data_IF_159231336096
#
_entry.id   IF_159231336096
#
_cell.length_a   1.000
_cell.length_b   1.000
_cell.length_c   1.000
_cell.angle_alpha   90.00
_cell.angle_beta   90.00
_cell.angle_gamma   90.00
#
_symmetry.space_group_name_H-M   'P 1'
#
loop_
_entity.id
_entity.type
_entity.pdbx_description
1 polymer ?
#
# COMPACT_ATOMS: atom_id res chain seq x y z
N UNK A 1 7.57 0.41 -4.42
CA UNK A 1 6.99 0.36 -2.94
C UNK A 1 6.99 -1.49 -4.23
N UNK A 2 7.24 -1.79 -3.50
CA UNK A 2 7.47 -3.88 -4.19
C UNK A 2 5.94 -4.25 -4.81
N UNK A 3 6.28 -5.38 -5.44
CA UNK A 3 4.90 -5.91 -5.97
C UNK A 3 4.75 -7.50 -5.85
N UNK A 4 3.92 -7.87 -5.80
CA UNK A 4 3.34 -9.21 -5.21
C UNK A 4 2.30 -9.78 -6.25
N UNK A 5 2.62 -11.18 -6.50
CA UNK A 5 1.29 -12.09 -7.08
C UNK A 5 1.55 -13.20 -6.48
N UNK A 6 0.59 -14.37 -6.48
CA UNK A 6 0.48 -15.59 -6.25
C UNK A 6 -0.69 -16.34 -6.41
N UNK A 7 -0.94 -17.28 -7.48
CA UNK A 7 -1.39 -18.34 -8.05
C UNK A 7 -1.47 -19.29 -7.20
N UNK A 8 -3.06 -19.76 -7.12
CA UNK A 8 -3.36 -21.36 -7.03
C UNK A 8 -4.49 -22.10 -8.00
N UNK A 9 -4.18 -22.97 -8.58
CA UNK A 9 -5.33 -23.49 -9.34
C UNK A 9 -5.43 -24.67 -10.56
N UNK A 10 -6.34 -24.41 -11.14
CA UNK A 10 -6.28 -25.75 -12.53
C UNK A 10 -5.18 -25.30 -13.52
N UNK A 11 -4.87 -23.63 -14.14
CA UNK A 11 -4.73 -23.20 -14.95
C UNK A 11 -3.12 -22.98 -15.21
N UNK A 12 -2.20 -22.54 -16.00
CA UNK A 12 -0.71 -22.87 -15.98
C UNK A 12 -0.37 -21.72 -14.94
N UNK A 13 0.00 -21.30 -13.90
CA UNK A 13 0.60 -20.27 -13.12
C UNK A 13 1.19 -19.02 -13.72
N UNK A 14 2.28 -19.52 -14.91
CA UNK A 14 3.67 -18.57 -15.47
C UNK A 14 2.62 -17.22 -16.36
N UNK A 15 1.71 -17.46 -16.85
CA UNK A 15 0.60 -16.32 -17.68
C UNK A 15 0.16 -15.61 -16.67
N UNK A 16 -0.72 -16.06 -15.66
CA UNK A 16 -1.48 -15.60 -14.90
C UNK A 16 -0.42 -14.30 -13.34
N UNK A 17 0.40 -15.21 -13.56
CA UNK A 17 1.54 -14.27 -12.43
C UNK A 17 2.49 -13.77 -13.43
N UNK A 18 2.67 -13.44 -14.51
CA UNK A 18 3.39 -12.75 -15.57
C UNK A 18 2.73 -11.44 -15.97
N UNK A 19 1.50 -11.45 -16.05
CA UNK A 19 0.48 -10.14 -16.12
C UNK A 19 -0.08 -9.80 -14.98
N UNK A 20 0.12 -10.46 -14.08
CA UNK A 20 -0.15 -9.97 -12.87
C UNK A 20 1.04 -8.83 -12.79
N UNK A 21 2.16 -8.97 -12.50
CA UNK A 21 3.67 -8.54 -12.29
C UNK A 21 3.32 -7.23 -13.28
N UNK A 22 2.71 -7.37 -14.87
CA UNK A 22 3.03 -6.39 -15.53
C UNK A 22 2.45 -5.28 -15.45
N UNK A 23 1.28 -5.44 -14.80
CA UNK A 23 0.27 -4.76 -13.92
C UNK A 23 0.75 -3.41 -12.70
N UNK A 24 1.61 -4.50 -11.91
CA UNK A 24 2.18 -3.94 -10.79
C UNK A 24 3.78 -3.33 -11.37
N UNK A 25 4.31 -3.31 -12.50
CA UNK A 25 5.47 -2.78 -12.44
C UNK A 25 5.51 -1.18 -12.10
N UNK A 26 4.92 -0.53 -11.98
CA UNK A 26 5.26 0.79 -11.87
C UNK A 26 5.14 1.06 -10.28
N UNK A 27 5.16 0.03 -9.90
CA UNK A 27 5.59 -0.19 -8.44
C UNK A 27 7.27 -0.32 -7.75
N UNK A 28 7.42 -1.34 -8.50
CA UNK A 28 8.91 -1.51 -8.58
C UNK A 28 9.26 -2.31 -10.32
N UNK A 29 10.62 -2.15 -10.77
CA UNK A 29 11.31 -2.36 -11.81
C UNK A 29 12.57 -2.67 -11.66
N UNK A 30 13.33 -2.78 -10.50
CA UNK A 30 14.87 -2.77 -10.73
C UNK A 30 15.41 -4.12 -10.84
N UNK A 31 14.41 -5.34 -10.73
CA UNK A 31 13.93 -6.66 -10.56
C UNK A 31 13.27 -7.19 -10.62
N UNK A 32 12.93 -8.33 -11.48
CA UNK A 32 11.42 -9.52 -11.13
C UNK A 32 11.85 -10.83 -10.97
N UNK A 33 10.86 -11.47 -10.35
CA UNK A 33 11.21 -12.89 -10.81
C UNK A 33 9.83 -13.95 -10.43
N UNK A 34 9.85 -14.66 -10.76
CA UNK A 34 9.06 -16.33 -10.97
C UNK A 34 9.48 -17.55 -9.93
N UNK A 35 8.51 -18.11 -9.17
CA UNK A 35 9.03 -19.35 -8.50
C UNK A 35 7.44 -20.39 -9.13
N UNK A 36 7.29 -20.99 -9.62
CA UNK A 36 6.47 -22.40 -10.32
C UNK A 36 6.63 -23.30 -9.23
N UNK A 37 5.70 -24.11 -8.60
CA UNK A 37 6.10 -25.62 -8.12
C UNK A 37 5.90 -26.48 -9.44
N UNK A 38 6.65 -27.36 -10.26
CA UNK A 38 6.18 -28.19 -11.36
C UNK A 38 5.45 -29.44 -11.03
N UNK A 39 5.17 -30.21 -11.83
CA UNK A 39 4.16 -31.04 -11.78
C UNK A 39 5.04 -32.19 -10.86
N UNK A 40 6.79 -32.66 -11.18
CA UNK A 40 7.42 -33.06 -9.64
C UNK A 40 7.48 -32.62 -8.45
N UNK A 41 7.14 -31.51 -8.06
CA UNK A 41 6.47 -31.08 -6.84
C UNK A 41 8.14 -30.01 -6.52
N UNK A 42 8.85 -29.90 -7.35
CA UNK A 42 9.50 -29.25 -7.57
C UNK A 42 9.80 -27.65 -7.68
N UNK A 43 10.38 -26.99 -6.92
CA UNK A 43 10.33 -25.52 -6.96
C UNK A 43 11.18 -24.68 -8.15
N UNK A 44 10.82 -24.25 -9.14
CA UNK A 44 11.16 -23.82 -10.72
C UNK A 44 11.29 -21.88 -10.23
N UNK A 45 12.71 -21.13 -10.58
CA UNK A 45 13.21 -20.54 -10.28
C UNK A 45 13.22 -19.80 -11.32
N UNK A 46 12.37 -18.49 -12.41
CA UNK A 46 13.38 -17.41 -12.87
C UNK A 46 13.23 -15.59 -12.82
N UNK A 47 14.12 -15.52 -12.78
CA UNK A 47 14.81 -14.64 -12.29
C UNK A 47 15.37 -13.20 -13.10
N UNK A 48 14.88 -11.88 -13.39
CA UNK A 48 15.86 -10.78 -14.10
C UNK A 48 16.16 -9.77 -13.17
N UNK A 49 17.06 -9.43 -14.12
CA UNK A 49 17.45 -7.61 -13.44
C UNK A 49 16.73 -6.93 -14.52
N UNK A 50 16.38 -5.86 -14.03
CA UNK A 50 15.03 -4.71 -14.64
C UNK A 50 14.15 -5.19 -14.66
N UNK A 51 13.08 -4.89 -15.83
CA UNK A 51 12.00 -4.99 -16.10
C UNK A 51 11.28 -6.14 -16.14
N UNK A 52 9.82 -6.53 -15.77
CA UNK A 52 9.38 -7.66 -15.74
C UNK A 52 9.70 -8.54 -17.32
N UNK A 53 9.14 -8.00 -18.13
CA UNK A 53 9.45 -8.34 -19.77
C UNK A 53 10.96 -9.23 -19.71
N UNK A 54 11.72 -8.68 -18.56
CA UNK A 54 12.99 -9.47 -19.01
C UNK A 54 12.75 -11.19 -18.41
N UNK A 55 11.79 -11.62 -17.64
CA UNK A 55 11.37 -13.08 -17.61
C UNK A 55 10.86 -13.55 -18.96
N UNK A 56 10.47 -12.99 -19.94
CA UNK A 56 10.75 -14.00 -21.05
C UNK A 56 11.83 -13.97 -22.15
N UNK A 57 12.70 -13.85 -21.61
CA UNK A 57 14.15 -14.05 -22.30
C UNK A 57 14.36 -15.74 -22.56
N UNK A 58 15.42 -15.70 -23.44
CA UNK A 58 15.39 -17.15 -24.24
C UNK A 58 15.01 -18.43 -22.84
N UNK A 59 14.50 -19.43 -23.65
CA UNK A 59 14.09 -20.68 -22.87
C UNK A 59 12.77 -21.32 -22.39
N UNK A 60 12.46 -21.87 -22.05
CA UNK A 60 11.58 -22.52 -21.66
C UNK A 60 10.47 -22.00 -20.30
N UNK A 61 9.52 -21.50 -20.55
CA UNK A 61 8.79 -21.17 -19.04
C UNK A 61 8.39 -22.13 -17.91
N UNK A 62 8.75 -22.10 -16.52
CA UNK A 62 8.88 -22.98 -15.89
C UNK A 62 7.09 -23.44 -15.89
N UNK A 63 6.44 -24.68 -15.72
CA UNK A 63 5.28 -25.37 -15.93
C UNK A 63 4.93 -25.39 -14.76
N UNK A 64 3.16 -25.32 -14.38
CA UNK A 64 2.76 -25.88 -13.13
C UNK A 64 1.64 -24.78 -12.53
N UNK A 65 1.52 -25.11 -11.74
CA UNK A 65 -0.47 -24.52 -11.38
C UNK A 65 -0.13 -23.62 -9.78
N UNK A 66 0.35 -23.73 -9.35
CA UNK A 66 1.12 -23.06 -8.58
C UNK A 66 2.10 -22.04 -8.27
N UNK A 67 2.00 -20.78 -8.05
CA UNK A 67 3.61 -20.03 -8.30
C UNK A 67 3.26 -19.04 -7.23
N UNK A 68 4.25 -18.19 -7.12
CA UNK A 68 4.37 -16.95 -6.03
C UNK A 68 5.49 -15.93 -7.66
N UNK A 69 5.23 -14.63 -7.60
CA UNK A 69 6.07 -13.68 -8.47
C UNK A 69 6.00 -12.47 -7.57
N UNK A 70 7.52 -11.71 -8.21
CA UNK A 70 7.40 -10.43 -7.63
C UNK A 70 7.97 -9.38 -8.28
N UNK A 71 7.78 -8.30 -8.42
CA UNK A 71 8.54 -7.22 -8.77
C UNK A 71 8.88 -6.11 -7.43
N UNK A 72 10.65 -5.80 -7.51
CA UNK A 72 11.43 -5.52 -6.76
C UNK A 72 11.47 -4.01 -7.06
N UNK A 73 11.73 -3.15 -5.97
CA UNK A 73 12.84 -2.07 -5.63
C UNK A 73 13.30 -1.81 -4.89
N UNK A 74 14.48 -1.64 -5.04
CA UNK A 74 16.09 -2.02 -4.27
C UNK A 74 15.92 -1.24 -3.34
N UNK A 75 16.01 -1.98 -1.81
CA UNK A 75 16.36 -1.06 -0.36
C UNK A 75 17.47 -1.53 0.40
N UNK A 76 17.54 -2.93 0.31
CA UNK A 76 19.10 -3.35 1.17
C UNK A 76 19.40 -4.20 -0.10
N UNK A 77 20.66 -4.06 -0.24
CA UNK A 77 21.72 -4.92 -1.76
C UNK A 77 21.01 -4.50 -3.23
N UNK A 78 22.24 -4.39 -3.70
CA UNK A 78 22.05 -3.64 -5.07
C UNK A 78 21.21 -4.57 -6.06
N UNK A 79 20.57 -4.19 -6.92
CA UNK A 79 19.66 -4.86 -8.43
C UNK A 79 20.60 -6.00 -9.01
N UNK A 80 20.53 -7.05 -8.58
CA UNK A 80 21.22 -8.36 -8.83
C UNK A 80 20.52 -9.74 -8.93
N UNK A 81 20.84 -10.77 -9.92
CA UNK A 81 19.70 -12.07 -9.85
C UNK A 81 19.78 -12.31 -8.37
N UNK A 82 20.84 -12.42 -7.59
CA UNK A 82 21.17 -13.04 -5.99
C UNK A 82 19.97 -11.79 -5.61
N UNK A 83 19.61 -10.89 -5.55
CA UNK A 83 19.30 -9.97 -4.38
C UNK A 83 17.56 -10.00 -5.02
N UNK A 84 17.27 -10.45 -6.00
CA UNK A 84 16.07 -10.83 -6.82
C UNK A 84 15.07 -11.32 -6.38
N UNK A 85 14.05 -11.21 -5.68
CA UNK A 85 13.14 -12.05 -5.26
C UNK A 85 12.36 -13.12 -6.32
N UNK A 86 11.79 -14.41 -5.97
CA UNK A 86 11.57 -14.85 -4.90
C UNK A 86 13.02 -15.23 -4.05
N UNK A 87 13.15 -15.61 -2.80
CA UNK A 87 14.12 -16.24 -1.99
C UNK A 87 13.40 -17.37 -1.99
N UNK A 88 14.48 -18.35 -1.72
CA UNK A 88 14.60 -19.93 -1.39
C UNK A 88 15.37 -20.32 -0.15
N UNK A 89 14.79 -21.14 0.83
CA UNK A 89 15.72 -21.94 1.88
C UNK A 89 16.92 -22.73 1.01
N UNK A 90 17.73 -23.29 1.98
CA UNK A 90 18.91 -24.32 1.98
C UNK A 90 18.36 -25.15 1.23
N UNK A 91 17.29 -25.74 1.57
CA UNK A 91 16.54 -27.14 0.70
C UNK A 91 15.81 -27.47 -0.49
N UNK A 92 15.36 -25.84 -1.19
CA UNK A 92 14.60 -25.52 -2.04
C UNK A 92 13.19 -26.18 -1.97
N UNK A 93 12.62 -25.99 -0.56
CA UNK A 93 11.78 -26.53 -0.11
C UNK A 93 10.40 -25.27 0.27
N UNK A 94 10.78 -24.10 0.44
CA UNK A 94 10.34 -22.72 0.24
C UNK A 94 10.54 -21.40 -0.61
N UNK A 95 9.40 -20.66 -1.14
CA UNK A 95 10.06 -19.59 -2.03
C UNK A 95 9.15 -18.77 -1.02
N UNK A 96 10.13 -17.65 -0.87
CA UNK A 96 9.33 -15.97 -0.05
C UNK A 96 9.40 -14.82 -1.17
N UNK A 97 8.26 -14.27 -1.26
CA UNK A 97 8.31 -12.61 -1.44
C UNK A 97 8.13 -11.81 -0.69
N UNK A 98 8.14 -10.43 -0.50
CA UNK A 98 8.38 -9.57 0.45
C UNK A 98 7.77 -8.46 0.14
N UNK A 99 7.35 -7.27 0.44
CA UNK A 99 7.19 -5.86 0.32
C UNK A 99 7.41 -5.65 1.57
N UNK A 100 8.26 -4.32 2.10
CA UNK A 100 8.67 -4.10 3.17
C UNK A 100 10.25 -3.75 3.71
N UNK A 101 10.25 -3.70 4.73
CA UNK A 101 11.42 -3.92 5.76
C UNK A 101 11.64 -4.50 6.72
N UNK A 102 12.54 -5.68 6.64
CA UNK A 102 12.90 -6.26 8.08
C UNK A 102 13.76 -5.37 9.01
N UNK A 103 13.30 -4.73 9.78
CA UNK A 103 13.79 -3.95 10.72
C UNK A 103 15.10 -4.61 11.66
N UNK A 104 14.90 -5.34 11.93
CA UNK A 104 15.46 -6.61 13.06
C UNK A 104 16.31 -7.60 12.41
N UNK A 105 16.77 -7.40 10.99
CA UNK A 105 17.15 -8.90 10.13
C UNK A 105 19.06 -8.75 10.65
N UNK A 106 19.42 -7.84 10.54
CA UNK A 106 20.81 -7.93 11.58
C UNK A 106 21.01 -9.40 12.44
N UNK A 107 20.28 -9.11 13.35
CA UNK A 107 20.18 -9.69 14.25
C UNK A 107 19.92 -11.07 14.24
N UNK A 108 18.50 -11.21 13.34
CA UNK A 108 17.85 -12.67 12.93
C UNK A 108 19.18 -13.26 11.86
N UNK A 109 19.52 -12.67 11.02
CA UNK A 109 20.65 -13.27 10.04
C UNK A 109 22.13 -13.34 10.68
N UNK A 110 22.25 -13.12 11.86
CA UNK A 110 23.59 -13.53 12.92
C UNK A 110 23.26 -14.86 13.57
N UNK A 111 22.14 -14.99 14.10
CA UNK A 111 21.11 -16.33 14.96
C UNK A 111 21.26 -16.96 13.65
N UNK A 112 20.82 -16.91 12.73
CA UNK A 112 20.76 -17.91 11.61
C UNK A 112 21.90 -18.75 11.11
N UNK A 113 22.68 -17.85 10.98
CA UNK A 113 24.00 -18.57 10.67
C UNK A 113 24.80 -19.21 11.22
N UNK A 114 24.81 -18.59 12.73
CA UNK A 114 25.24 -19.53 13.86
C UNK A 114 24.70 -20.95 13.96
N UNK A 115 23.86 -21.09 14.07
CA UNK A 115 22.71 -22.11 13.70
C UNK A 115 22.65 -22.94 12.04
N UNK A 116 23.44 -22.05 11.27
CA UNK A 116 24.30 -23.36 10.04
C UNK A 116 23.62 -23.26 8.83
N UNK A 117 22.80 -22.18 8.49
CA UNK A 117 21.61 -21.06 7.87
C UNK A 117 23.07 -20.93 6.84
N UNK A 118 23.07 -20.67 5.05
CA UNK A 118 23.73 -20.44 4.17
C UNK A 118 22.77 -19.58 3.88
N UNK A 119 23.23 -18.34 3.88
CA UNK A 119 22.52 -17.05 3.11
C UNK A 119 23.90 -16.69 1.97
N UNK A 120 22.85 -16.65 0.40
CA UNK A 120 23.30 -16.00 -0.82
C UNK A 120 22.73 -14.78 -1.12
N UNK A 121 22.42 -14.05 -0.30
CA UNK A 121 22.09 -12.52 -0.86
C UNK A 121 22.55 -11.66 0.61
N UNK A 122 22.09 -10.61 -0.10
CA UNK A 122 22.24 -8.89 0.46
C UNK A 122 21.14 -9.01 1.41
N UNK A 123 19.91 -9.15 0.70
CA UNK A 123 18.62 -8.59 1.16
C UNK A 123 18.35 -9.08 2.56
N UNK A 124 17.50 -8.21 3.15
CA UNK A 124 16.94 -8.26 4.43
C UNK A 124 15.69 -9.74 4.40
N UNK A 125 15.23 -9.92 3.01
CA UNK A 125 14.03 -10.99 2.73
C UNK A 125 14.85 -12.17 3.04
N UNK A 126 16.01 -12.19 2.76
CA UNK A 126 16.07 -13.81 3.14
C UNK A 126 16.11 -14.64 4.43
N UNK A 127 16.09 -13.19 5.32
CA UNK A 127 16.08 -13.75 6.79
C UNK A 127 14.34 -14.93 6.82
N UNK A 128 13.49 -14.08 6.46
CA UNK A 128 12.04 -14.63 6.52
C UNK A 128 12.04 -15.74 5.59
N UNK A 129 12.79 -16.65 4.50
CA UNK A 129 12.61 -17.25 4.07
C UNK A 129 13.57 -18.67 5.42
N UNK A 130 14.57 -18.39 5.63
CA UNK A 130 15.18 -19.02 6.72
C UNK A 130 14.58 -19.32 7.87
N UNK A 131 13.85 -18.20 8.63
CA UNK A 131 13.12 -18.24 9.52
C UNK A 131 11.89 -19.18 9.19
N UNK A 132 10.96 -19.13 8.27
CA UNK A 132 10.33 -20.56 7.82
C UNK A 132 11.03 -21.76 8.03
N UNK A 133 12.26 -22.21 7.30
CA UNK A 133 13.09 -23.33 7.12
C UNK A 133 12.89 -23.56 8.90
N UNK A 134 13.87 -22.83 9.62
CA UNK A 134 14.36 -23.23 10.87
C UNK A 134 13.00 -23.53 11.43
N UNK A 135 11.29 -23.37 10.98
CA UNK A 135 10.44 -23.32 11.81
C UNK A 135 10.00 -24.99 11.55
N UNK A 136 10.22 -25.01 10.52
CA UNK A 136 10.13 -26.50 9.67
C UNK A 136 10.69 -27.51 9.94
N UNK A 137 12.32 -27.20 10.18
CA UNK A 137 12.99 -28.13 10.60
C UNK A 137 12.90 -28.54 12.49
N UNK A 138 11.87 -28.05 13.09
CA UNK A 138 11.58 -27.86 14.22
C UNK A 138 10.55 -29.03 14.08
N UNK A 139 9.68 -29.43 13.18
CA UNK A 139 8.25 -29.98 13.14
C UNK A 139 7.58 -29.41 12.93
N UNK A 140 7.47 -28.08 13.29
CA UNK A 140 6.24 -27.57 12.35
C UNK A 140 5.52 -27.41 11.40
N UNK A 141 4.41 -27.41 11.22
CA UNK A 141 3.90 -27.60 9.70
C UNK A 141 4.34 -26.07 8.59
N UNK A 142 4.27 -25.88 7.76
CA UNK A 142 4.34 -24.74 6.88
C UNK A 142 3.55 -23.67 7.37
N UNK A 143 2.28 -23.77 7.53
CA UNK A 143 1.06 -22.83 7.87
C UNK A 143 1.92 -21.81 10.10
N UNK A 144 2.35 -22.96 10.30
CA UNK A 144 2.73 -22.51 11.70
C UNK A 144 4.16 -22.41 11.91
N UNK A 145 5.75 -22.59 10.85
CA UNK A 145 6.40 -22.10 10.70
C UNK A 145 6.31 -20.47 10.04
N UNK A 146 5.65 -20.41 9.24
CA UNK A 146 5.12 -19.00 8.88
C UNK A 146 4.75 -18.35 9.62
N UNK A 147 3.58 -18.41 10.26
CA UNK A 147 2.96 -17.38 11.54
C UNK A 147 4.57 -17.41 12.32
N UNK A 148 4.89 -18.20 13.20
CA UNK A 148 6.02 -18.22 13.93
C UNK A 148 7.01 -17.29 13.13
N UNK A 149 7.38 -17.45 11.88
CA UNK A 149 8.36 -16.00 11.48
C UNK A 149 7.50 -15.29 11.45
N UNK A 150 6.31 -14.71 11.34
CA UNK A 150 5.77 -13.50 11.39
C UNK A 150 5.45 -12.83 12.97
N UNK A 151 6.04 -13.77 14.36
CA UNK A 151 5.90 -13.23 15.75
C UNK A 151 7.26 -12.44 15.71
N UNK A 152 8.68 -13.50 14.67
CA UNK A 152 9.51 -12.92 15.48
C UNK A 152 10.49 -11.48 14.35
N UNK A 153 9.65 -10.89 13.37
CA UNK A 153 9.85 -9.73 12.41
C UNK A 153 9.15 -8.67 12.66
N UNK A 154 10.25 -7.53 12.60
CA UNK A 154 10.13 -5.94 13.51
C UNK A 154 10.02 -5.06 12.06
N UNK A 155 8.96 -4.36 11.84
CA UNK A 155 8.71 -3.70 10.95
C UNK A 155 7.32 -3.73 10.45
N UNK A 156 7.17 -2.91 9.08
CA UNK A 156 6.25 -3.01 8.18
C UNK A 156 6.22 -4.26 6.78
N UNK A 157 5.82 -4.98 7.34
CA UNK A 157 5.81 -6.04 5.69
C UNK A 157 4.34 -6.69 5.28
N UNK A 158 4.63 -7.01 4.07
CA UNK A 158 3.77 -7.66 3.06
C UNK A 158 4.63 -8.95 2.93
N UNK A 159 3.94 -10.50 3.61
CA UNK A 159 4.94 -11.22 3.08
C UNK A 159 4.05 -12.62 2.19
N UNK A 160 4.20 -12.89 1.29
CA UNK A 160 3.98 -14.46 0.77
C UNK A 160 4.63 -15.43 0.31
N UNK A 161 4.46 -16.93 0.58
CA UNK A 161 5.16 -18.12 0.78
C UNK A 161 4.65 -19.28 0.33
N UNK A 162 5.27 -19.76 -0.48
CA UNK A 162 4.92 -21.00 -1.34
C UNK A 162 5.75 -22.25 -0.79
N UNK A 163 5.08 -23.32 -0.59
CA UNK A 163 6.04 -25.12 -0.28
C UNK A 163 6.09 -25.55 -1.51
N UNK A 164 7.25 -26.35 -1.81
CA UNK A 164 7.04 -27.20 -3.01
C UNK A 164 6.13 -28.38 -2.70
N UNK A 165 6.00 -29.61 -3.30
CA UNK A 165 5.07 -30.34 -3.54
C UNK A 165 3.67 -30.32 -4.08
N UNK A 166 2.81 -31.41 -3.94
CA UNK A 166 1.58 -30.87 -4.71
C UNK A 166 0.26 -30.43 -3.85
N UNK A 167 0.79 -30.47 -2.30
CA UNK A 167 -0.51 -29.66 -2.20
C UNK A 167 -1.06 -28.68 -2.49
N UNK A 168 -0.60 -27.72 -3.11
CA UNK A 168 -0.82 -26.68 -3.88
C UNK A 168 -1.52 -25.26 -2.70
N UNK A 169 -0.14 -24.65 -1.71
CA UNK A 169 -0.56 -23.68 -0.76
C UNK A 169 -0.11 -22.99 -1.15
N UNK A 170 -0.28 -21.52 -0.77
CA UNK A 170 0.00 -20.12 -0.22
C UNK A 170 -0.16 -19.88 1.01
N UNK A 171 0.83 -19.34 1.43
CA UNK A 171 0.32 -18.37 2.91
C UNK A 171 1.26 -17.13 2.57
N UNK A 172 0.19 -15.91 2.95
CA UNK A 172 0.44 -14.83 2.96
C UNK A 172 0.12 -14.09 4.35
N UNK A 173 0.59 -12.92 4.58
CA UNK A 173 1.15 -12.39 5.93
C UNK A 173 1.19 -10.56 6.03
N UNK A 174 0.09 -10.02 6.44
CA UNK A 174 0.14 -8.40 6.56
C UNK A 174 0.72 -7.97 8.09
N UNK A 175 2.08 -7.92 8.23
CA UNK A 175 2.75 -6.93 9.20
C UNK A 175 2.40 -5.27 9.05
N UNK A 176 2.03 -4.58 10.27
CA UNK A 176 2.25 -3.64 10.58
C UNK A 176 1.46 -2.47 8.66
N UNK A 177 2.30 -1.87 7.62
CA UNK A 177 1.47 -0.67 7.09
C UNK A 177 2.20 -0.71 5.99
N UNK A 178 3.52 -1.51 5.67
CA UNK A 178 3.84 -1.74 4.38
C UNK A 178 3.46 -2.50 2.94
N UNK A 179 2.76 -2.04 2.46
CA UNK A 179 2.10 -3.08 0.88
C UNK A 179 0.78 -3.13 1.40
N UNK A 180 0.06 -3.57 0.41
CA UNK A 180 -1.26 -4.36 1.02
C UNK A 180 -1.24 -5.77 0.52
N UNK A 181 -1.97 -6.68 0.60
CA UNK A 181 -2.50 -7.70 0.35
C UNK A 181 -3.78 -8.08 0.28
N UNK A 182 -4.09 -8.65 -1.13
CA UNK A 182 -5.43 -8.60 -1.52
C UNK A 182 -5.69 -10.03 -1.93
N UNK A 183 -6.96 -11.14 -1.97
CA UNK A 183 -6.70 -12.13 -2.41
C UNK A 183 -8.31 -12.27 -2.66
N UNK A 184 -8.31 -12.66 -3.86
CA UNK A 184 -9.56 -12.93 -4.70
C UNK A 184 -9.61 -14.56 -4.91
N UNK A 185 -10.95 -14.94 -5.01
CA UNK A 185 -10.98 -16.61 -4.89
C UNK A 185 -12.22 -16.73 -5.54
N UNK A 186 -12.28 -18.23 -6.45
CA UNK A 186 -13.36 -18.67 -6.86
C UNK A 186 -13.34 -20.33 -7.14
N UNK A 187 -14.02 -20.94 -7.57
CA UNK A 187 -14.05 -22.67 -7.80
C UNK A 187 -12.71 -23.14 -8.17
N UNK A 188 -12.00 -23.94 -7.49
CA UNK A 188 -11.10 -24.73 -7.88
C UNK A 188 -9.67 -23.43 -7.99
N UNK A 189 -9.82 -22.30 -8.02
CA UNK A 189 -8.41 -21.44 -7.61
C UNK A 189 -8.82 -20.05 -7.09
N UNK A 190 -7.24 -19.58 -6.47
CA UNK A 190 -7.70 -18.19 -6.09
C UNK A 190 -5.93 -17.60 -6.71
N UNK A 191 -6.03 -16.11 -6.46
CA UNK A 191 -4.92 -15.41 -6.92
C UNK A 191 -4.94 -14.37 -5.58
N UNK A 192 -3.49 -14.14 -5.00
CA UNK A 192 -3.32 -12.87 -4.33
C UNK A 192 -2.17 -12.30 -4.97
N UNK A 193 -2.15 -10.62 -4.57
CA UNK A 193 -2.12 -9.47 -5.14
C UNK A 193 -1.33 -8.71 -3.85
N UNK A 194 -0.35 -7.67 -3.99
CA UNK A 194 -0.08 -6.72 -3.25
C UNK A 194 -1.11 -5.41 -3.49
N UNK A 195 -1.86 -5.49 -4.34
CA UNK A 195 -2.80 -4.38 -5.23
C UNK A 195 -3.81 -5.02 -6.05
N UNK A 196 -4.76 -4.71 -6.28
CA UNK A 196 -5.92 -4.89 -7.13
C UNK A 196 -5.77 -5.06 -8.65
N UNK A 197 -4.73 -4.16 -9.13
CA UNK A 197 -3.95 -4.61 -10.93
C UNK A 197 -3.80 -5.97 -10.77
N UNK A 198 -3.26 -6.38 -9.76
CA UNK A 198 -2.55 -7.95 -9.81
C UNK A 198 -3.48 -9.11 -10.03
N UNK A 199 -4.81 -8.66 -9.79
CA UNK A 199 -5.71 -9.27 -9.92
C UNK A 199 -6.59 -9.86 -11.42
N UNK A 200 -6.37 -8.70 -12.11
CA UNK A 200 -7.06 -8.31 -13.42
C UNK A 200 -6.93 -9.73 -14.05
N UNK A 201 -5.64 -10.13 -14.14
CA UNK A 201 -5.90 -11.85 -15.20
C UNK A 201 -6.84 -12.72 -15.00
N UNK A 202 -7.50 -12.71 -13.86
CA UNK A 202 -8.23 -13.71 -13.31
C UNK A 202 -10.06 -13.23 -13.16
N UNK A 203 -9.87 -11.36 -12.57
CA UNK A 203 -11.28 -11.07 -12.71
C UNK A 203 -11.45 -10.46 -13.92
N UNK A 204 -10.89 -10.75 -15.44
CA UNK A 204 -11.17 -10.54 -16.68
C UNK A 204 -11.79 -12.15 -17.37
N UNK A 205 -11.77 -13.38 -16.97
CA UNK A 205 -11.65 -14.95 -17.41
C UNK A 205 -12.88 -15.17 -16.41
N UNK A 206 -13.04 -14.80 -15.43
CA UNK A 206 -14.30 -15.94 -13.97
C UNK A 206 -14.74 -14.53 -13.72
N UNK A 207 -16.39 -14.68 -14.36
CA UNK A 207 -17.01 -13.42 -13.19
C UNK A 207 -17.78 -13.74 -12.12
N UNK A 208 -17.27 -15.09 -11.61
CA UNK A 208 -17.35 -15.05 -10.30
C UNK A 208 -16.43 -14.91 -9.41
N UNK A 209 -14.96 -14.17 -10.04
CA UNK A 209 -13.98 -13.37 -9.39
C UNK A 209 -14.85 -11.93 -9.33
N UNK A 210 -14.40 -11.27 -8.16
CA UNK A 210 -14.97 -10.06 -7.63
C UNK A 210 -14.87 -9.78 -6.48
N UNK A 211 -15.23 -11.57 -5.31
CA UNK A 211 -15.21 -11.26 -4.05
C UNK A 211 -13.83 -11.11 -3.40
N UNK A 212 -13.32 -9.81 -3.07
CA UNK A 212 -11.88 -9.42 -2.86
C UNK A 212 -11.51 -9.66 -1.03
N UNK A 213 -10.74 -9.99 -0.72
CA UNK A 213 -10.61 -10.60 0.40
C UNK A 213 -9.27 -9.04 1.14
N UNK A 214 -8.89 -8.20 1.98
CA UNK A 214 -8.31 -7.80 2.26
C UNK A 214 -7.79 -7.83 3.41
N UNK A 215 -6.23 -8.07 3.53
CA UNK A 215 -5.89 -8.45 4.80
C UNK A 215 -5.70 -7.21 5.57
N UNK A 216 -5.52 -6.85 6.87
CA UNK A 216 -5.59 -6.03 7.90
C UNK A 216 -4.15 -6.35 8.22
N UNK A 217 -3.29 -5.40 9.64
CA UNK A 217 -1.94 -5.68 10.18
C UNK A 217 -2.29 -6.96 11.30
N UNK A 218 -1.49 -7.43 11.03
CA UNK A 218 -2.02 -9.03 11.52
C UNK A 218 -2.29 -10.09 11.22
N UNK A 219 -3.36 -9.79 10.05
CA UNK A 219 -3.64 -11.13 9.62
C UNK A 219 -2.55 -11.72 8.76
N UNK A 220 -2.63 -12.82 8.63
CA UNK A 220 -2.69 -14.21 7.90
C UNK A 220 -3.66 -15.11 6.89
N UNK A 221 -3.33 -15.21 5.87
CA UNK A 221 -4.39 -15.99 5.06
C UNK A 221 -3.42 -17.52 4.30
N UNK A 222 -4.03 -18.23 4.40
CA UNK A 222 -3.79 -19.50 3.39
C UNK A 222 -4.49 -19.75 2.51
N UNK A 223 -4.35 -20.19 1.19
CA UNK A 223 -4.84 -19.91 -0.03
C UNK A 223 -4.39 -21.37 -0.45
N UNK A 224 -5.47 -21.94 -0.87
CA UNK A 224 -5.35 -23.49 -1.64
C UNK A 224 -6.52 -23.18 -2.99
N UNK A 225 -6.09 -24.09 -3.67
CA UNK A 225 -7.56 -24.72 -4.85
C UNK A 225 -8.88 -24.77 -4.14
N UNK A 226 -9.13 -25.21 -3.23
CA UNK A 226 -10.34 -25.55 -2.28
C UNK A 226 -10.86 -24.27 -1.46
N UNK A 227 -9.80 -23.87 -1.00
CA UNK A 227 -10.39 -22.57 0.04
C UNK A 227 -9.61 -21.45 0.01
N UNK A 228 -9.91 -20.53 1.01
CA UNK A 228 -9.21 -19.12 1.56
C UNK A 228 -9.81 -19.55 3.28
N UNK A 229 -8.35 -19.65 3.98
CA UNK A 229 -8.40 -19.39 5.43
C UNK A 229 -8.03 -18.22 6.19
N UNK A 230 -8.67 -17.25 6.77
CA UNK A 230 -8.14 -16.10 7.51
C UNK A 230 -7.91 -16.82 8.74
N UNK A 231 -6.76 -16.26 9.65
CA UNK A 231 -6.26 -16.26 10.69
C UNK A 231 -5.68 -15.23 11.29
N UNK A 232 -5.67 -14.97 12.36
CA UNK A 232 -4.74 -14.11 13.35
C UNK A 232 -3.07 -14.35 13.73
N UNK A 233 -2.34 -13.85 14.15
CA UNK A 233 -1.04 -14.22 14.44
C UNK A 233 -0.77 -15.41 15.55
N UNK A 234 -2.19 -15.86 16.36
CA UNK A 234 -2.33 -16.38 17.25
C UNK A 234 -2.68 -17.90 16.78
N UNK A 235 -3.33 -17.69 15.57
CA UNK A 235 -3.94 -19.07 14.70
C UNK A 235 -5.21 -18.93 15.24
N UNK A 236 -5.95 -18.28 15.58
CA UNK A 236 -7.37 -18.23 15.50
C UNK A 236 -7.80 -17.45 14.09
N UNK A 237 -9.24 -18.36 13.81
CA UNK A 237 -9.87 -17.79 12.51
C UNK A 237 -10.60 -16.26 12.61
N UNK A 238 -10.43 -16.22 11.81
CA UNK A 238 -11.09 -14.39 11.16
C UNK A 238 -12.49 -14.27 10.23
N UNK A 239 -13.04 -14.38 10.47
CA UNK A 239 -14.64 -14.18 9.70
C UNK A 239 -14.40 -12.75 9.06
N UNK A 240 -13.76 -13.17 7.64
CA UNK A 240 -13.50 -11.52 6.59
C UNK A 240 -14.73 -11.88 5.75
N UNK A 241 -14.98 -10.77 5.73
CA UNK A 241 -16.19 -10.07 4.82
C UNK A 241 -15.63 -9.56 3.32
N UNK A 242 -15.55 -10.23 2.34
CA UNK A 242 -14.63 -10.00 0.89
C UNK A 242 -15.83 -8.81 0.49
N UNK A 243 -15.20 -8.01 -0.31
CA UNK A 243 -15.59 -6.72 -1.08
C UNK A 243 -15.87 -7.04 -2.49
N UNK A 244 -16.73 -6.90 -2.91
CA UNK A 244 -17.21 -6.42 -4.33
C UNK A 244 -16.10 -5.65 -5.31
N UNK A 245 -15.39 -6.16 -5.86
CA UNK A 245 -14.29 -5.47 -6.79
C UNK A 245 -14.58 -5.18 -8.23
N UNK A 246 -15.20 -4.20 -9.04
CA UNK A 246 -15.47 -4.46 -10.60
C UNK A 246 -14.41 -4.52 -11.26
N UNK A 247 -14.31 -5.22 -12.33
CA UNK A 247 -13.12 -4.76 -13.55
C UNK A 247 -12.40 -3.33 -14.21
N UNK A 248 -13.82 -2.07 -13.25
CA UNK A 248 -13.13 -1.04 -13.84
C UNK A 248 -12.43 -0.39 -12.68
N UNK A 249 -12.83 -0.95 -11.12
CA UNK A 249 -11.83 -0.28 -10.30
C UNK A 249 -10.46 -1.21 -10.61
N UNK A 250 -10.37 -1.68 -11.71
CA UNK A 250 -8.45 -2.99 -11.68
C UNK A 250 -7.96 -2.34 -13.01
N UNK A 251 -8.95 -1.60 -14.36
CA UNK A 251 -8.84 -1.36 -15.50
C UNK A 251 -7.58 0.04 -15.33
N UNK A 252 -6.52 0.28 -15.21
CA UNK A 252 -5.34 1.04 -15.66
C UNK A 252 -5.06 1.47 -16.71
N UNK A 253 -5.69 2.20 -17.92
CA UNK A 253 -5.88 2.67 -19.28
C UNK A 253 -4.63 4.05 -19.12
N UNK A 254 -3.92 4.12 -20.29
CA UNK A 254 -3.17 5.22 -20.77
C UNK A 254 -4.05 6.19 -21.74
N UNK A 255 -5.04 5.71 -21.98
CA UNK A 255 -6.48 6.32 -22.47
C UNK A 255 -5.72 7.08 -23.75
N UNK A 256 -5.04 6.37 -24.81
CA UNK A 256 -4.48 7.18 -26.27
C UNK A 256 -3.08 8.19 -26.12
N UNK A 257 -2.82 8.29 -24.73
CA UNK A 257 -1.60 9.07 -24.18
C UNK A 257 -0.46 8.07 -24.24
N UNK A 258 1.00 8.32 -24.45
CA UNK A 258 2.45 7.89 -24.44
C UNK A 258 2.90 7.32 -22.92
N UNK A 259 2.03 8.54 -21.94
CA UNK A 259 2.87 8.12 -20.48
C UNK A 259 1.25 8.08 -20.10
N UNK A 260 1.84 7.41 -18.85
CA UNK A 260 1.03 7.58 -17.36
C UNK A 260 0.98 9.52 -16.78
N UNK A 261 1.93 9.72 -16.14
CA UNK A 261 2.04 11.35 -15.99
C UNK A 261 1.56 11.81 -17.20
N UNK A 262 1.59 11.96 -18.82
CA UNK A 262 1.52 12.73 -19.00
C UNK A 262 -0.29 12.58 -19.47
N UNK A 263 -0.80 11.73 -19.49
CA UNK A 263 -2.45 11.61 -18.98
C UNK A 263 -2.67 12.28 -17.69
N UNK A 264 -2.12 11.75 -16.89
CA UNK A 264 -2.55 12.77 -15.53
C UNK A 264 -2.56 13.84 -15.58
N UNK A 265 -1.57 14.59 -16.17
CA UNK A 265 -1.47 16.25 -16.04
C UNK A 265 -2.30 16.63 -17.60
N UNK A 266 -2.83 15.71 -18.14
CA UNK A 266 -3.97 16.24 -18.82
C UNK A 266 -5.40 16.54 -18.02
N UNK A 267 -5.39 15.33 -17.04
CA UNK A 267 -6.61 15.25 -16.29
C UNK A 267 -6.88 15.81 -15.40
N UNK A 268 -5.97 17.11 -15.26
CA UNK A 268 -6.16 18.26 -13.77
C UNK A 268 -7.14 18.96 -13.75
N UNK A 269 -7.83 19.37 -15.01
CA UNK A 269 -9.02 19.53 -15.03
C UNK A 269 -10.25 19.34 -14.17
N UNK A 270 -9.94 17.91 -14.84
CA UNK A 270 -11.23 17.00 -14.24
C UNK A 270 -10.91 16.51 -12.76
N UNK A 271 -10.16 16.59 -12.14
CA UNK A 271 -8.88 16.38 -10.76
C UNK A 271 -9.76 17.70 -9.62
N UNK A 272 -9.27 18.40 -10.97
CA UNK A 272 -9.96 19.76 -9.73
C UNK A 272 -11.31 20.47 -9.49
N UNK A 273 -11.67 19.67 -10.56
CA UNK A 273 -13.25 19.82 -10.42
C UNK A 273 -14.26 19.03 -9.62
N UNK A 274 -13.19 17.78 -9.39
CA UNK A 274 -13.75 16.54 -8.77
C UNK A 274 -13.31 16.72 -7.60
N UNK A 275 -12.09 17.75 -7.27
CA UNK A 275 -11.90 17.77 -5.96
C UNK A 275 -12.74 18.93 -5.28
N UNK A 276 -13.73 19.84 -5.67
CA UNK A 276 -14.50 21.30 -5.26
C UNK A 276 -15.84 20.27 -5.07
N UNK A 277 -16.34 19.15 -5.99
CA UNK A 277 -17.69 18.65 -5.99
C UNK A 277 -18.22 18.81 -4.66
N UNK A 278 -19.47 19.31 -4.44
CA UNK A 278 -20.08 19.02 -3.37
C UNK A 278 -19.45 19.49 -2.24
N UNK A 279 -18.53 20.63 -2.51
CA UNK A 279 -17.46 21.73 -1.20
C UNK A 279 -17.70 22.66 -1.13
N UNK A 280 -18.26 23.42 -2.64
CA UNK A 280 -18.35 24.38 -3.52
C UNK A 280 -20.21 24.75 -3.55
N UNK A 281 -20.33 25.97 -2.77
CA UNK A 281 -21.96 26.74 -3.31
C UNK A 281 -21.47 27.86 -3.80
N UNK A 282 -21.78 27.88 -5.27
CA UNK A 282 -21.17 29.22 -6.27
C UNK A 282 -22.55 30.04 -6.15
N UNK A 283 -23.38 29.72 -5.46
CA UNK A 283 -25.30 30.06 -5.78
C UNK A 283 -24.62 31.50 -4.62
N UNK A 284 -23.93 30.22 -2.90
CA UNK A 284 -23.77 31.23 -2.31
C UNK A 284 -22.85 31.64 -1.48
N UNK A 285 -21.70 31.56 -2.48
CA UNK A 285 -20.34 31.99 -1.85
C UNK A 285 -19.75 31.00 -1.27
N UNK A 286 -19.95 29.76 -0.63
CA UNK A 286 -19.55 29.37 0.90
C UNK A 286 -18.99 27.95 0.29
N UNK A 287 -17.74 27.70 1.49
CA UNK A 287 -17.28 26.70 0.92
C UNK A 287 -17.86 25.61 1.99
N UNK A 288 -18.34 24.16 1.93
CA UNK A 288 -18.65 23.55 2.99
C UNK A 288 -18.14 22.24 3.44
N UNK A 289 -17.57 21.33 4.00
CA UNK A 289 -16.73 19.98 4.28
C UNK A 289 -17.82 19.60 5.24
N UNK A 290 -18.43 18.47 4.17
CA UNK A 290 -19.59 18.14 5.15
C UNK A 290 -19.16 17.27 6.00
N UNK A 291 -18.55 16.48 5.49
CA UNK A 291 -16.91 15.19 6.23
C UNK A 291 -16.55 15.67 7.42
N UNK A 292 -16.01 17.16 7.84
CA UNK A 292 -15.07 17.35 8.40
C UNK A 292 -15.36 16.99 10.33
N UNK A 293 -14.45 16.56 10.92
CA UNK A 293 -14.86 16.10 12.02
C UNK A 293 -15.41 16.70 12.84
N UNK A 294 -15.00 17.80 13.21
CA UNK A 294 -15.19 19.17 13.57
C UNK A 294 -16.12 19.82 13.98
N UNK A 295 -17.36 20.05 15.31
CA UNK A 295 -17.69 21.23 15.59
C UNK A 295 -17.50 22.67 15.02
N UNK A 296 -18.05 23.31 14.62
CA UNK A 296 -17.90 25.00 14.87
C UNK A 296 -17.25 25.79 16.05
N UNK A 297 -17.80 24.98 17.09
CA UNK A 297 -17.15 25.49 18.25
C UNK A 297 -15.66 25.02 18.41
N UNK A 298 -15.60 23.57 18.39
CA UNK A 298 -14.41 22.87 18.03
C UNK A 298 -13.55 23.94 17.05
N UNK A 299 -13.72 24.19 16.19
CA UNK A 299 -12.88 25.24 15.16
C UNK A 299 -12.27 26.39 15.83
N UNK A 300 -13.71 26.92 16.22
CA UNK A 300 -13.35 28.14 16.86
C UNK A 300 -12.22 27.93 18.17
N UNK A 301 -11.58 26.90 18.56
CA UNK A 301 -11.14 26.96 19.98
C UNK A 301 -10.04 25.90 19.13
N UNK A 302 -9.34 26.06 18.02
CA UNK A 302 -8.05 26.03 17.63
C UNK A 302 -7.23 27.01 17.53
N UNK A 303 -6.22 26.17 18.54
CA UNK A 303 -5.08 27.87 18.42
C UNK A 303 -4.16 27.59 17.46
N UNK A 304 -3.56 26.88 16.37
CA UNK A 304 -2.97 26.31 15.54
C UNK A 304 -3.27 24.93 14.26
N UNK A 305 -3.05 25.01 13.33
CA UNK A 305 -2.67 23.96 12.14
C UNK A 305 -1.08 23.37 12.13
N UNK A 306 -0.98 22.11 12.27
CA UNK A 306 0.02 21.63 11.97
C UNK A 306 -0.27 20.57 10.27
N UNK A 307 0.67 20.87 9.43
CA UNK A 307 0.45 20.17 7.91
C UNK A 307 1.35 19.12 7.96
N UNK A 308 1.38 17.99 7.92
CA UNK A 308 2.25 17.25 7.55
C UNK A 308 2.74 16.66 6.25
N UNK A 309 3.38 16.16 5.73
CA UNK A 309 3.73 15.04 4.15
C UNK A 309 5.11 15.02 3.97
N UNK A 310 5.45 13.65 3.04
CA UNK A 310 6.34 13.37 2.46
C UNK A 310 6.34 13.74 1.16
N UNK A 311 7.96 14.28 0.66
CA UNK A 311 7.63 14.87 -0.94
C UNK A 311 7.31 15.61 -1.38
N UNK A 312 6.52 15.43 -2.80
CA UNK A 312 5.36 16.47 -2.94
C UNK A 312 3.96 16.79 -2.37
N UNK A 313 3.76 16.04 -1.50
CA UNK A 313 2.79 16.41 -0.32
C UNK A 313 3.13 17.31 0.37
N UNK A 314 4.47 17.23 1.11
CA UNK A 314 5.23 17.79 1.94
C UNK A 314 5.23 19.56 0.91
N UNK A 315 5.84 19.02 -0.31
CA UNK A 315 5.50 20.71 -1.14
C UNK A 315 3.86 21.55 -0.78
N UNK A 316 2.77 20.81 -0.89
CA UNK A 316 1.59 20.77 -0.62
C UNK A 316 1.49 21.63 0.92
N UNK A 317 1.63 20.74 1.50
CA UNK A 317 1.47 20.98 3.33
C UNK A 317 2.48 22.65 3.48
N UNK A 318 3.33 23.12 2.64
CA UNK A 318 3.97 24.07 2.72
C UNK A 318 3.15 25.33 1.76
N UNK A 319 2.58 25.16 0.92
CA UNK A 319 1.72 26.35 0.14
C UNK A 319 0.20 26.44 1.35
N UNK A 320 0.12 25.43 1.58
CA UNK A 320 -1.52 25.07 2.75
C UNK A 320 -1.03 25.97 4.16
N UNK A 321 -0.15 25.96 4.85
CA UNK A 321 0.35 27.00 5.67
C UNK A 321 0.29 27.96 5.83
N UNK A 322 0.52 29.01 4.10
CA UNK A 322 0.30 30.22 3.99
C UNK A 322 -1.47 30.28 4.16
N UNK A 323 -1.82 29.03 3.15
CA UNK A 323 -3.48 29.36 3.04
C UNK A 323 -4.07 29.68 4.33
N UNK A 324 -3.96 28.97 5.46
CA UNK A 324 -4.52 28.43 6.23
C UNK A 324 -4.11 29.65 7.45
N UNK A 325 -2.90 30.77 7.25
CA UNK A 325 -2.79 32.01 8.10
C UNK A 325 -3.34 33.01 7.51
N UNK A 326 -3.17 32.92 6.10
CA UNK A 326 -4.23 33.71 5.08
C UNK A 326 -5.70 34.17 5.24
N UNK A 327 -6.20 32.98 5.40
CA UNK A 327 -7.97 32.93 4.98
C UNK A 327 -8.37 31.98 6.62
N UNK A 328 -7.81 31.02 7.07
CA UNK A 328 -8.28 30.46 8.39
C UNK A 328 -7.71 31.55 9.73
N UNK A 329 -6.93 32.27 9.55
CA UNK A 329 -6.99 32.61 10.91
C UNK A 329 -6.37 32.25 11.73
N UNK A 330 -5.32 30.98 11.40
CA UNK A 330 -4.46 30.28 12.67
C UNK A 330 -3.00 30.28 12.34
N UNK A 331 -2.38 30.37 13.33
CA UNK A 331 -1.28 29.74 13.20
C UNK A 331 -1.12 28.17 12.49
N UNK A 332 -0.20 28.70 11.34
CA UNK A 332 0.09 27.44 10.54
C UNK A 332 1.94 26.92 10.39
N UNK A 333 2.53 25.56 10.79
CA UNK A 333 3.42 24.89 10.42
C UNK A 333 3.47 23.61 9.48
N UNK A 334 4.07 23.57 8.46
CA UNK A 334 4.38 22.59 7.47
C UNK A 334 5.89 21.91 7.61
N UNK A 335 5.51 20.58 7.68
CA UNK A 335 6.72 19.81 8.40
C UNK A 335 6.91 18.16 7.89
N UNK A 336 8.32 18.15 7.24
CA UNK A 336 8.17 16.50 6.68
C UNK A 336 7.79 15.61 8.00
N UNK A 337 6.66 14.45 7.31
CA UNK A 337 6.65 13.49 8.54
C UNK A 337 7.16 12.72 9.07
N UNK A 338 8.67 12.42 8.50
CA UNK A 338 9.84 11.83 8.57
C UNK A 338 9.83 12.48 9.74
N UNK A 339 10.48 13.69 9.90
CA UNK A 339 11.18 14.39 11.02
C UNK A 339 9.88 14.60 12.47
N UNK A 340 8.59 14.89 11.63
CA UNK A 340 8.02 15.26 12.67
C UNK A 340 7.52 14.13 14.14
N UNK A 341 7.84 12.86 13.38
CA UNK A 341 7.62 11.60 14.17
C UNK A 341 8.99 11.24 14.95
N UNK A 342 9.60 12.04 15.04
CA UNK A 342 11.55 11.76 15.59
C UNK A 342 11.32 12.56 16.33
N UNK A 343 11.01 14.51 16.59
CA UNK A 343 11.23 15.35 17.33
C UNK A 343 10.22 15.47 18.46
N UNK A 344 9.53 14.45 18.52
CA UNK A 344 8.36 14.83 19.96
C UNK A 344 7.98 15.78 19.97
N UNK A 345 6.87 16.81 18.84
CA UNK A 345 6.58 17.66 18.93
C UNK A 345 5.15 17.81 19.98
N UNK A 346 4.93 18.96 20.62
CA UNK A 346 3.52 19.02 21.44
C UNK A 346 2.46 19.10 20.60
N UNK A 347 1.00 18.12 20.81
CA UNK A 347 0.21 17.77 20.33
C UNK A 347 -0.91 17.98 21.64
N UNK A 348 -2.02 19.10 21.14
CA UNK A 348 -2.62 19.39 22.35
C UNK A 348 -4.12 19.28 21.90
N UNK A 349 -5.22 19.14 22.40
CA UNK A 349 -6.42 18.95 21.77
C UNK A 349 -6.54 20.28 21.26
N UNK A 350 -6.30 21.36 20.89
CA UNK A 350 -6.65 22.33 20.22
C UNK A 350 -5.55 22.43 19.27
N UNK A 351 -4.85 21.42 18.67
CA UNK A 351 -4.04 21.45 17.64
C UNK A 351 -5.01 20.66 16.26
N UNK A 352 -5.07 21.08 15.14
CA UNK A 352 -5.35 20.54 14.18
C UNK A 352 -3.89 19.96 13.33
N UNK A 353 -4.10 18.49 13.31
CA UNK A 353 -2.85 18.00 12.56
C UNK A 353 -3.83 17.65 11.15
N UNK A 354 -2.91 17.96 10.21
CA UNK A 354 -3.28 17.66 8.78
C UNK A 354 -2.42 16.91 8.05
N UNK A 355 -2.88 15.66 7.69
CA UNK A 355 -2.13 14.72 6.93
C UNK A 355 -2.34 14.85 5.71
N UNK A 356 -1.02 14.71 4.58
CA UNK A 356 -1.45 15.12 3.11
C UNK A 356 -0.64 14.14 2.79
N UNK A 357 -1.34 13.12 1.61
CA UNK A 357 -0.65 12.18 1.24
C UNK A 357 -1.55 11.14 -0.07
N UNK A 358 -1.09 11.03 -1.15
CA UNK A 358 -1.74 10.43 -2.29
C UNK A 358 -2.30 8.82 -1.74
N UNK A 359 -1.42 8.33 -1.23
CA UNK A 359 -1.47 6.81 -1.39
C UNK A 359 -2.28 6.41 0.02
N UNK A 360 -2.08 7.17 1.43
CA UNK A 360 -2.80 7.19 2.17
C UNK A 360 -1.78 5.38 2.70
N UNK A 361 -1.08 5.62 2.46
CA UNK A 361 0.27 4.05 2.68
C UNK A 361 1.36 4.45 2.94
N UNK A 362 1.64 6.39 3.13
CA UNK A 362 3.50 6.45 2.98
C UNK A 362 3.85 6.23 5.06
N UNK A 363 4.60 5.53 4.63
CA UNK A 363 5.20 5.03 6.18
C UNK A 363 5.26 5.93 7.32
N UNK A 364 6.06 6.75 6.91
CA UNK A 364 6.36 8.28 7.82
C UNK A 364 4.92 8.80 8.29
N UNK A 365 4.49 9.19 6.87
CA UNK A 365 3.33 10.01 7.35
C UNK A 365 2.17 9.33 8.24
N UNK A 366 2.05 7.88 7.88
CA UNK A 366 1.40 6.88 8.82
C UNK A 366 1.88 7.09 10.67
N UNK A 367 3.20 6.42 10.42
CA UNK A 367 3.32 6.49 11.81
C UNK A 367 3.78 7.89 12.55
N UNK A 368 3.22 9.05 11.83
CA UNK A 368 3.34 10.67 12.72
C UNK A 368 1.79 10.71 12.73
N UNK A 369 0.84 10.04 11.90
CA UNK A 369 -0.61 10.31 11.97
C UNK A 369 -1.06 8.96 13.63
N UNK A 370 -0.55 7.77 13.61
CA UNK A 370 -0.48 7.14 15.11
C UNK A 370 -0.41 8.03 16.45
N UNK A 371 1.30 8.57 16.00
CA UNK A 371 1.66 9.65 17.16
C UNK A 371 0.78 10.62 17.34
N UNK A 372 0.23 11.60 16.69
CA UNK A 372 -0.82 12.21 16.91
C UNK A 372 -2.02 11.80 17.35
N UNK A 373 -2.45 10.62 17.50
CA UNK A 373 -3.42 9.89 17.78
C UNK A 373 -3.14 9.80 19.37
N UNK A 374 -2.28 8.94 19.36
CA UNK A 374 -1.95 8.77 21.08
C UNK A 374 -1.34 9.61 21.74
N UNK A 375 -1.17 11.11 21.57
CA UNK A 375 -1.37 12.76 22.20
C UNK A 375 -2.40 12.67 21.79
N UNK A 376 -3.70 12.49 21.43
CA UNK A 376 -4.73 13.05 21.63
C UNK A 376 -4.97 14.53 20.35
N UNK A 377 -4.30 14.63 19.86
CA UNK A 377 -4.68 15.80 18.64
C UNK A 377 -5.89 15.71 18.17
N UNK A 378 -6.58 16.38 17.12
CA UNK A 378 -7.25 16.49 16.26
C UNK A 378 -6.36 16.52 14.79
N UNK A 379 -6.98 15.12 14.16
CA UNK A 379 -6.13 14.60 13.15
C UNK A 379 -7.47 14.07 12.01
N UNK A 380 -6.72 14.89 10.73
CA UNK A 380 -7.51 14.64 9.26
C UNK A 380 -6.62 14.91 8.32
N UNK A 381 -7.27 14.06 7.18
CA UNK A 381 -6.00 13.42 6.53
C UNK A 381 -6.90 13.85 4.84
N UNK A 382 -6.04 14.11 4.40
CA UNK A 382 -6.29 14.41 2.72
C UNK A 382 -5.51 13.77 1.93
N UNK A 383 -6.52 12.64 1.49
CA UNK A 383 -6.10 11.54 0.89
C UNK A 383 -6.61 11.39 -0.56
N UNK A 384 -6.02 10.43 -1.78
CA UNK A 384 -6.81 10.21 -2.61
C UNK A 384 -7.62 8.71 -3.07
N UNK A 385 -6.55 8.37 -1.44
CA UNK A 385 -7.57 6.49 -1.57
C UNK A 385 -8.04 6.82 -0.46
N UNK A 386 -9.74 6.03 -1.51
CA UNK A 386 -10.79 5.76 -0.06
C UNK A 386 -9.79 4.35 0.86
N UNK A 387 -10.25 4.07 1.88
CA UNK A 387 -10.12 3.07 2.63
C UNK A 387 -8.60 2.62 3.33
N UNK A 388 -7.73 3.93 2.96
CA UNK A 388 -6.34 3.58 3.18
C UNK A 388 -6.12 3.73 4.53
N UNK A 389 -4.72 2.90 4.70
CA UNK A 389 -4.38 3.17 6.24
C UNK A 389 -5.13 4.82 6.89
N UNK A 390 -3.96 5.80 6.26
CA UNK A 390 -4.52 7.31 6.29
C UNK A 390 -6.10 7.76 7.04
N UNK A 391 -7.37 7.13 6.11
CA UNK A 391 -8.66 7.52 5.99
C UNK A 391 -8.78 6.90 7.68
N UNK A 392 -8.59 5.50 7.74
CA UNK A 392 -8.81 4.57 9.31
C UNK A 392 -8.52 5.38 10.31
N UNK A 393 -7.19 5.79 10.09
CA UNK A 393 -6.18 6.27 11.46
C UNK A 393 -7.19 7.76 11.69
N UNK A 394 -7.54 8.78 10.58
CA UNK A 394 -8.17 10.03 10.92
C UNK A 394 -9.19 10.18 11.60
N UNK A 395 -9.83 11.49 12.17
CA UNK A 395 -10.70 11.71 12.87
C UNK A 395 -11.84 11.86 11.55
N UNK A 396 -10.69 12.08 10.32
CA UNK A 396 -12.00 13.17 9.35
C UNK A 396 -11.00 12.71 8.00
N UNK A 397 -11.30 12.78 6.92
CA UNK A 397 -10.79 12.50 5.43
C UNK A 397 -11.58 13.27 4.78
N UNK A 398 -10.77 14.11 3.78
CA UNK A 398 -10.91 15.39 2.94
C UNK A 398 -10.39 14.38 1.31
N UNK A 399 -11.17 13.77 0.64
CA UNK A 399 -10.65 12.80 -0.04
C UNK A 399 -10.91 13.86 -1.65
N UNK A 400 -9.20 13.97 -2.25
CA UNK A 400 -8.76 14.08 -3.46
C UNK A 400 -9.84 14.28 -4.46
N UNK A 401 -10.62 13.08 -4.84
CA UNK A 401 -11.19 12.61 -5.92
C UNK A 401 -10.44 12.56 -7.16
N UNK A 402 -9.45 12.78 -6.78
CA UNK A 402 -8.69 12.73 -8.73
C UNK A 402 -8.54 11.61 -9.04
N UNK A 403 -8.79 10.36 -9.15
CA UNK A 403 -8.63 9.24 -9.64
C UNK A 403 -7.37 8.72 -9.54
N UNK A 404 -7.16 7.36 -9.97
CA UNK A 404 -6.04 6.73 -10.03
C UNK A 404 -4.96 7.38 -10.50
N UNK A 405 -3.88 7.49 -9.57
CA UNK A 405 -2.58 8.09 -10.24
C UNK A 405 -1.27 7.33 -10.07
N UNK A 406 -0.78 6.96 -11.31
CA UNK A 406 0.27 5.13 -11.43
C UNK A 406 1.04 5.97 -11.83
N UNK A 407 1.73 7.29 -12.72
CA UNK A 407 2.71 7.96 -12.10
C UNK A 407 3.67 7.97 -11.28
N UNK A 408 4.57 7.90 -10.90
CA UNK A 408 5.27 7.80 -9.82
C UNK A 408 5.40 9.50 -9.09
N UNK A 409 5.80 9.97 -10.37
CA UNK A 409 5.71 11.87 -10.18
C UNK A 409 4.07 11.78 -10.05
N UNK A 410 4.05 12.61 -8.29
CA UNK A 410 2.70 13.76 -8.40
C UNK A 410 2.29 14.40 -9.38
N UNK A 411 1.46 14.43 -10.16
CA UNK A 411 0.69 15.31 -11.17
C UNK A 411 -0.66 15.99 -10.58
N UNK A 412 -1.84 15.62 -10.85
CA UNK A 412 -3.38 15.64 -10.32
C UNK A 412 -3.40 15.34 -8.96
N UNK A 413 -2.82 14.85 -8.55
CA UNK A 413 -3.13 14.36 -7.50
C UNK A 413 -2.98 16.14 -6.16
N UNK A 414 -1.33 16.31 -6.86
CA UNK A 414 -0.75 17.60 -6.10
C UNK A 414 -1.91 19.02 -6.23
N UNK A 415 -2.07 18.61 -7.37
CA UNK A 415 -2.99 19.76 -7.80
C UNK A 415 -4.39 20.03 -7.24
N UNK A 416 -4.92 18.58 -6.93
CA UNK A 416 -6.23 18.15 -6.13
C UNK A 416 -5.99 18.61 -4.86
N UNK A 417 -4.72 18.49 -3.49
CA UNK A 417 -4.45 18.72 -2.61
C UNK A 417 -4.62 19.74 -2.44
N UNK A 418 -3.54 21.08 -3.47
CA UNK A 418 -3.62 22.02 -3.10
C UNK A 418 -5.47 23.03 -3.05
N UNK A 419 -6.24 22.09 -4.35
CA UNK A 419 -7.68 22.80 -4.36
C UNK A 419 -8.10 22.34 -2.95
N UNK A 420 -7.97 21.01 -2.19
CA UNK A 420 -8.38 20.82 -0.98
C UNK A 420 -7.65 21.52 0.24
N UNK A 421 -6.60 21.98 0.01
CA UNK A 421 -5.66 23.05 1.36
C UNK A 421 -6.61 24.61 1.21
N UNK A 422 -7.02 25.04 -0.30
CA UNK A 422 -7.94 26.20 -0.09
C UNK A 422 -9.20 25.91 0.64
N UNK A 423 -9.80 24.77 -0.18
CA UNK A 423 -11.23 24.73 0.38
C UNK A 423 -11.28 25.11 1.66
N UNK A 424 -9.95 23.96 2.57
CA UNK A 424 -9.95 23.73 4.40
C UNK A 424 -9.74 25.42 4.73
N UNK A 425 -9.20 26.09 4.36
CA UNK A 425 -8.76 27.39 4.97
C UNK A 425 -9.90 28.27 4.49
N UNK A 426 -10.78 28.26 3.62
CA UNK A 426 -11.64 28.99 3.43
C UNK A 426 -13.00 28.59 4.74
N UNK A 427 -13.11 27.32 5.02
CA UNK A 427 -13.98 26.88 5.72
C UNK A 427 -13.59 27.03 7.13
N UNK A 428 -12.49 26.87 7.58
CA UNK A 428 -11.81 27.14 8.90
C UNK A 428 -12.02 28.98 8.75
N UNK A 429 -11.90 29.88 7.84
CA UNK A 429 -12.36 30.98 7.93
C UNK A 429 -13.66 31.32 8.17
N UNK A 430 -14.41 31.12 7.37
CA UNK A 430 -16.22 30.78 7.41
C UNK A 430 -16.21 30.97 9.10
N UNK A 431 -15.74 29.38 9.55
CA UNK A 431 -16.50 29.05 10.81
C UNK A 431 -15.86 29.78 11.63
N UNK A 432 -14.44 30.24 11.78
CA UNK A 432 -14.19 31.51 12.72
C UNK A 432 -14.52 32.72 12.53
N UNK A 433 -15.52 33.10 11.59
CA UNK A 433 -15.56 34.44 11.28
C UNK A 433 -14.69 35.11 10.79
N UNK A 434 -13.22 35.02 10.43
CA UNK A 434 -12.21 36.07 10.05
C UNK A 434 -12.47 36.14 8.29
N UNK A 435 -13.40 34.92 7.66
CA UNK A 435 -13.86 35.82 6.07
C UNK A 435 -15.51 35.80 6.55
N UNK A 436 -15.18 37.43 6.23
CA UNK A 436 -17.04 37.83 6.04
C UNK A 436 -17.66 36.78 4.53
N UNK A 437 -18.91 36.78 4.26
CA UNK A 437 -19.42 36.33 3.15
C UNK A 437 -18.82 37.44 1.89
N UNK A 438 -18.79 38.70 1.64
CA UNK A 438 -17.76 39.42 0.31
C UNK A 438 -16.60 38.35 -0.09
N UNK A 439 -15.84 38.45 0.98
CA UNK A 439 -14.51 37.69 1.24
C UNK A 439 -15.17 36.34 0.46
N UNK A 440 -15.82 35.78 1.11
CA UNK A 440 -15.75 33.99 0.70
C UNK A 440 -16.80 33.83 -0.56
N UNK A 441 -17.55 35.01 -1.53
CA UNK A 441 -17.81 34.48 -2.52
C UNK A 441 -16.39 35.18 -3.60
N UNK A 442 -15.93 36.13 -3.01
CA UNK A 442 -14.25 36.28 -4.10
C UNK A 442 -13.44 35.36 -4.17
N UNK A 443 -12.99 34.36 -3.29
CA UNK A 443 -12.31 33.23 -3.19
C UNK A 443 -13.37 32.26 -3.85
N UNK A 444 -14.59 31.91 -3.60
CA UNK A 444 -15.63 30.92 -4.60
C UNK A 444 -15.44 31.28 -6.63
N UNK A 445 -15.76 32.46 -6.68
CA UNK A 445 -16.02 33.07 -8.17
C UNK A 445 -13.95 33.12 -8.77
#
# INVERSE_FOLDING_TARGET
MCGIVGYVGGQEAWPIIFEGLRRLEYRGYDSAGIAIVDPQGEIQLRKTVGKVNGLNSAGAHPTGTVGLGHTRWATHGRPSHENAHPHIDCQQRIAVVHNGIVENYLELKRRLIDAGHVFESETDTEVLTHLVEEGMDRGLSFQEAFRRMGRMVKGSQAISAILNGNSGEICALRLGHAGGLVVAQAEGQAIIGSDLPALLPLLQTDSNMGQVGFLETGEMVVVTRDGVEYQDLEGNHIDKQPRMVSQEEVLVDKAGYQHFMLKEIMEQPQAVASAMRERVDFETGRVDLPDFPLSPQEIAELDRVMLIGCGTSLNAAQVGRHLVERYGGLPAEAESASEFRYRDPYIGPRTLVVAIGQSGETADTIAAMQMVKDKGGRLVTICNTEGSQASRIADGSLYMRAGIEIGVASTKTFVASLTILNLLAIFLGQSRGVLDTAKSRELVD
#
